data_IF_956064080223
#
_entry.id   IF_956064080223
#
_cell.length_a   1.000
_cell.length_b   1.000
_cell.length_c   1.000
_cell.angle_alpha   90.00
_cell.angle_beta   90.00
_cell.angle_gamma   90.00
#
_symmetry.space_group_name_H-M   'P 1'
#
loop_
_entity.id
_entity.type
_entity.pdbx_description
1 polymer ?
#
# COMPACT_ATOMS: atom_id res chain seq x y z
N UNK A 1 -15.88 -9.99 -14.44
CA UNK A 1 -17.02 -9.75 -13.15
C UNK A 1 -18.24 -9.03 -14.32
N UNK A 2 -18.88 -9.64 -14.88
CA UNK A 2 -20.10 -9.32 -15.65
C UNK A 2 -20.84 -8.46 -14.81
N UNK A 3 -21.34 -7.29 -15.81
CA UNK A 3 -22.00 -5.92 -14.79
C UNK A 3 -21.18 -4.72 -14.66
N UNK A 4 -19.82 -4.88 -14.30
CA UNK A 4 -18.91 -4.41 -13.84
C UNK A 4 -18.48 -3.24 -15.13
N UNK A 5 -18.11 -1.74 -14.63
CA UNK A 5 -18.07 -0.72 -15.41
C UNK A 5 -17.02 0.17 -14.83
N UNK A 6 -16.09 0.41 -14.86
CA UNK A 6 -15.18 1.58 -14.79
C UNK A 6 -15.57 3.24 -15.49
N UNK A 7 -16.37 3.88 -14.52
CA UNK A 7 -16.37 5.36 -14.60
C UNK A 7 -15.57 6.35 -14.07
N UNK A 8 -14.77 7.67 -14.55
CA UNK A 8 -14.01 8.46 -14.02
C UNK A 8 -14.85 9.66 -14.50
N UNK A 9 -14.63 10.86 -13.38
CA UNK A 9 -14.86 12.31 -13.79
C UNK A 9 -13.97 13.21 -14.93
N UNK A 10 -13.94 13.42 -15.59
CA UNK A 10 -13.25 14.05 -16.56
C UNK A 10 -12.63 15.45 -16.01
N UNK A 11 -11.06 15.53 -16.09
CA UNK A 11 -10.31 16.49 -15.40
C UNK A 11 -9.14 16.73 -16.67
N UNK A 12 -8.62 18.42 -16.83
CA UNK A 12 -8.00 19.22 -17.38
C UNK A 12 -7.10 19.37 -16.37
N UNK A 13 -5.71 19.50 -17.05
CA UNK A 13 -4.52 19.77 -16.19
C UNK A 13 -4.44 21.15 -17.31
N UNK A 14 -3.88 22.44 -16.43
CA UNK A 14 -3.72 23.75 -17.06
C UNK A 14 -2.33 23.89 -15.96
N UNK A 15 -1.22 23.89 -16.32
CA UNK A 15 -0.34 23.98 -15.55
C UNK A 15 0.20 23.48 -14.31
N UNK A 16 0.21 24.22 -13.20
CA UNK A 16 0.28 23.80 -11.65
C UNK A 16 -1.23 23.43 -10.97
N UNK A 17 -2.38 23.93 -11.82
CA UNK A 17 -3.73 23.86 -11.18
C UNK A 17 -4.74 22.92 -12.08
N UNK A 18 -5.28 21.88 -11.66
CA UNK A 18 -6.27 21.26 -11.97
C UNK A 18 -7.52 21.99 -12.24
N UNK A 19 -8.54 21.64 -13.53
CA UNK A 19 -10.47 21.70 -13.16
C UNK A 19 -10.97 20.53 -13.38
N UNK A 20 -12.06 20.23 -12.55
CA UNK A 20 -13.14 20.06 -12.62
C UNK A 20 -13.96 20.26 -13.77
N UNK A 21 -13.94 19.48 -14.83
CA UNK A 21 -15.14 19.42 -16.13
C UNK A 21 -16.69 18.91 -15.83
N UNK A 22 -16.87 18.30 -14.58
CA UNK A 22 -18.02 17.94 -13.78
C UNK A 22 -18.70 16.68 -15.34
N UNK A 23 -17.99 16.34 -16.20
CA UNK A 23 -18.20 15.70 -16.53
C UNK A 23 -17.86 14.03 -16.50
N UNK A 24 -19.15 12.80 -16.32
CA UNK A 24 -18.78 11.47 -16.39
C UNK A 24 -18.20 10.45 -17.66
N UNK A 25 -17.03 10.32 -17.65
CA UNK A 25 -16.44 9.88 -18.76
C UNK A 25 -16.40 8.18 -18.59
N UNK A 26 -16.31 7.14 -19.52
CA UNK A 26 -16.51 5.89 -19.45
C UNK A 26 -14.88 5.61 -19.15
N UNK A 27 -14.43 4.74 -18.64
CA UNK A 27 -12.36 4.45 -18.14
C UNK A 27 -12.59 4.62 -16.51
N UNK A 28 -10.78 4.28 -16.20
CA UNK A 28 -10.46 3.79 -15.22
C UNK A 28 -9.61 5.37 -15.08
N UNK A 29 -9.69 5.95 -13.82
CA UNK A 29 -9.11 6.82 -13.48
C UNK A 29 -7.44 7.11 -14.03
N UNK A 30 -6.53 8.16 -14.49
CA UNK A 30 -5.62 7.91 -14.88
C UNK A 30 -4.90 8.12 -13.60
N UNK A 31 -5.08 8.98 -12.71
CA UNK A 31 -4.04 9.47 -11.53
C UNK A 31 -5.57 10.00 -10.87
N UNK A 32 -4.35 9.93 -9.15
CA UNK A 32 -6.12 10.46 -8.20
C UNK A 32 -5.12 11.98 -7.55
N UNK A 33 -6.40 12.77 -7.23
CA UNK A 33 -6.13 14.37 -7.55
C UNK A 33 -6.66 14.51 -5.91
N UNK A 34 -6.48 14.03 -4.93
CA UNK A 34 -6.86 14.22 -3.63
C UNK A 34 -6.31 15.16 -3.11
N UNK A 35 -4.50 15.53 -3.34
CA UNK A 35 -3.56 16.56 -2.79
C UNK A 35 -3.88 17.91 -3.36
N UNK A 36 -4.47 17.88 -4.40
CA UNK A 36 -5.35 19.14 -5.56
C UNK A 36 -7.15 19.51 -5.23
N UNK A 37 -7.90 18.26 -4.52
CA UNK A 37 -8.73 18.32 -4.07
C UNK A 37 -8.61 19.53 -2.60
N UNK A 38 -7.58 18.77 -1.92
CA UNK A 38 -7.35 19.10 -0.26
C UNK A 38 -6.76 20.34 -0.50
N UNK A 39 -6.29 20.82 -1.50
CA UNK A 39 -5.81 22.71 -1.65
C UNK A 39 -6.79 23.20 -2.41
N UNK A 40 -7.53 23.06 -3.09
CA UNK A 40 -8.67 23.96 -3.33
C UNK A 40 -9.59 23.99 -2.22
N UNK A 41 -9.90 22.40 -1.11
CA UNK A 41 -10.82 22.75 0.37
C UNK A 41 -9.87 24.03 1.21
N UNK A 42 -8.94 24.58 0.58
CA UNK A 42 -8.23 25.74 1.79
C UNK A 42 -7.31 24.99 2.89
N UNK A 43 -7.15 23.49 2.46
CA UNK A 43 -5.93 23.08 3.52
C UNK A 43 -4.53 23.68 3.91
N UNK A 44 -4.01 24.20 4.47
CA UNK A 44 -2.56 24.90 5.05
C UNK A 44 -1.77 24.41 4.44
N UNK A 45 -1.04 25.20 3.56
CA UNK A 45 -0.23 25.29 2.63
C UNK A 45 1.18 23.79 3.47
N UNK A 46 1.69 23.61 4.35
CA UNK A 46 2.62 23.10 5.20
C UNK A 46 1.92 21.57 5.18
N UNK A 47 0.67 21.39 4.97
CA UNK A 47 -0.15 20.19 5.47
C UNK A 47 0.26 19.46 3.36
N UNK A 48 0.19 20.28 2.45
CA UNK A 48 0.03 20.22 1.27
C UNK A 48 1.82 19.96 1.06
N UNK A 49 2.50 20.38 1.21
CA UNK A 49 3.45 20.06 1.04
C UNK A 49 4.30 18.83 1.71
N UNK A 50 3.86 18.45 2.79
CA UNK A 50 4.40 17.42 3.67
C UNK A 50 3.43 16.31 2.97
N UNK A 51 2.32 15.94 2.45
CA UNK A 51 1.54 15.25 1.87
C UNK A 51 2.06 14.97 0.23
N UNK A 52 2.94 15.72 -0.11
CA UNK A 52 3.94 15.76 -1.76
C UNK A 52 4.85 15.07 -1.78
N UNK A 53 5.38 15.53 -0.09
CA UNK A 53 6.80 14.43 0.00
C UNK A 53 6.43 12.99 0.59
N UNK A 54 5.14 12.77 1.27
CA UNK A 54 4.74 11.53 1.78
C UNK A 54 4.63 11.05 0.39
N UNK A 55 3.83 11.50 -0.48
CA UNK A 55 3.21 10.93 -2.22
C UNK A 55 4.87 10.32 -2.75
N UNK A 56 5.83 11.11 -2.91
CA UNK A 56 7.23 11.14 -3.46
C UNK A 56 7.77 9.82 -2.66
N UNK A 57 7.47 9.39 -1.44
CA UNK A 57 8.11 8.13 -0.92
C UNK A 57 7.30 7.13 -1.17
N UNK A 58 6.04 7.10 -1.40
CA UNK A 58 5.34 5.86 -1.40
C UNK A 58 5.59 5.00 -3.07
N UNK A 59 5.22 6.13 -4.18
CA UNK A 59 5.27 6.00 -5.58
C UNK A 59 6.90 5.33 -5.88
N UNK A 60 7.80 5.97 -4.92
CA UNK A 60 9.46 5.33 -4.97
C UNK A 60 8.90 3.60 -4.60
N UNK A 61 8.64 3.56 -3.41
CA UNK A 61 8.05 2.25 -2.80
C UNK A 61 7.59 1.49 -3.91
N UNK A 62 6.32 1.73 -4.00
CA UNK A 62 5.69 0.98 -5.34
C UNK A 62 6.03 0.51 -6.44
N UNK A 63 7.15 1.38 -7.05
CA UNK A 63 7.94 1.19 -7.95
C UNK A 63 8.97 -0.09 -7.75
N UNK A 64 9.41 -0.09 -6.75
CA UNK A 64 10.33 -1.11 -6.22
C UNK A 64 9.27 -2.50 -5.71
N UNK A 65 8.26 -2.49 -5.32
CA UNK A 65 6.94 -3.38 -5.29
C UNK A 65 6.86 -4.29 -6.29
N UNK A 66 6.16 -3.25 -7.17
CA UNK A 66 5.83 -3.63 -8.51
C UNK A 66 7.24 -4.44 -9.66
N UNK A 67 8.23 -4.11 -9.67
CA UNK A 67 9.53 -4.77 -10.00
C UNK A 67 9.27 -6.15 -9.46
N UNK A 68 9.07 -6.53 -8.28
CA UNK A 68 8.78 -7.49 -7.72
C UNK A 68 7.75 -8.73 -8.55
N UNK A 69 6.70 -8.07 -8.41
CA UNK A 69 5.55 -8.38 -9.20
C UNK A 69 5.58 -9.51 -11.27
N UNK A 70 6.69 -9.56 -11.52
CA UNK A 70 6.76 -9.97 -12.36
C UNK A 70 5.66 -11.65 -12.38
N UNK A 71 4.18 -11.53 -13.56
CA UNK A 71 3.32 -12.38 -12.72
C UNK A 71 3.97 -13.99 -13.38
N UNK A 72 4.08 -14.37 -12.20
CA UNK A 72 4.44 -16.09 -11.70
C UNK A 72 2.39 -16.50 -12.29
N UNK A 73 2.43 -17.00 -13.08
CA UNK A 73 1.12 -17.71 -13.53
C UNK A 73 0.39 -19.07 -12.29
N UNK A 74 0.69 -18.26 -11.12
CA UNK A 74 -0.20 -19.12 -10.22
C UNK A 74 -0.71 -18.22 -9.02
N UNK A 75 -1.80 -18.63 -7.96
CA UNK A 75 -2.49 -18.05 -7.23
C UNK A 75 -1.38 -17.15 -6.40
N UNK A 76 -1.73 -15.81 -6.46
CA UNK A 76 -0.54 -14.70 -5.73
C UNK A 76 -1.40 -14.81 -4.14
N UNK A 77 -0.84 -15.58 -3.69
CA UNK A 77 -1.55 -15.39 -2.14
C UNK A 77 -0.52 -14.51 -1.54
N UNK A 78 -0.86 -13.18 -1.04
CA UNK A 78 -0.12 -12.49 -0.71
C UNK A 78 0.42 -13.02 0.45
N UNK A 79 1.64 -13.46 0.96
CA UNK A 79 2.21 -13.41 2.31
C UNK A 79 2.56 -12.22 2.98
N UNK A 80 2.08 -12.04 3.92
CA UNK A 80 1.63 -10.62 4.74
C UNK A 80 2.26 -10.72 5.59
N UNK A 81 3.16 -12.19 6.23
CA UNK A 81 3.89 -12.09 7.24
C UNK A 81 4.64 -12.99 6.59
N UNK A 82 6.01 -12.56 6.24
CA UNK A 82 7.18 -13.84 5.91
C UNK A 82 8.37 -13.49 6.93
N UNK A 83 7.93 -13.00 8.86
CA UNK A 83 8.93 -13.52 8.99
C UNK A 83 9.50 -15.00 8.48
N UNK A 84 10.77 -14.82 7.80
CA UNK A 84 11.61 -16.12 7.55
C UNK A 84 11.24 -17.36 8.22
N UNK A 85 10.98 -18.54 8.00
CA UNK A 85 10.45 -19.70 8.36
C UNK A 85 11.43 -20.11 9.25
N UNK A 86 12.79 -19.98 7.87
CA UNK A 86 14.07 -20.58 9.12
C UNK A 86 14.74 -20.26 10.51
N UNK A 87 14.10 -19.02 10.40
CA UNK A 87 14.78 -18.30 11.86
C UNK A 87 13.62 -18.81 12.84
N UNK A 88 12.89 -18.84 12.60
CA UNK A 88 11.73 -19.45 13.53
C UNK A 88 11.69 -20.82 13.89
N UNK A 89 11.69 -21.61 12.54
CA UNK A 89 12.23 -23.10 12.69
C UNK A 89 13.52 -23.26 13.59
N UNK A 90 14.72 -22.85 13.13
CA UNK A 90 15.96 -22.88 14.64
C UNK A 90 15.26 -22.98 15.33
N UNK A 91 14.88 -21.42 15.81
CA UNK A 91 14.83 -21.41 17.29
C UNK A 91 13.80 -22.38 18.04
N UNK A 92 12.60 -22.80 17.34
CA UNK A 92 11.31 -23.84 17.62
C UNK A 92 12.76 -25.26 18.23
N UNK A 93 13.67 -25.83 17.24
CA UNK A 93 14.46 -26.78 17.33
C UNK A 93 15.73 -26.42 18.30
N UNK A 94 16.00 -25.21 19.01
CA UNK A 94 16.51 -25.37 19.76
C UNK A 94 16.19 -25.09 21.20
N UNK A 95 14.45 -25.31 21.56
CA UNK A 95 14.05 -25.28 22.78
C UNK A 95 14.00 -27.05 23.25
N UNK A 96 14.19 -26.84 24.48
CA UNK A 96 14.24 -28.23 25.43
C UNK A 96 12.93 -27.90 26.12
N UNK A 97 12.07 -29.20 25.69
CA UNK A 97 10.78 -28.83 26.19
C UNK A 97 10.85 -29.80 27.54
N UNK A 98 11.28 -30.74 27.56
CA UNK A 98 11.47 -32.02 28.86
C UNK A 98 11.76 -31.03 29.64
N UNK A 99 12.84 -30.24 30.32
CA UNK A 99 13.10 -29.05 31.11
C UNK A 99 12.74 -27.65 31.35
N UNK A 100 11.56 -27.19 30.29
CA UNK A 100 11.23 -25.80 30.37
C UNK A 100 9.91 -25.56 31.29
N UNK A 101 10.50 -24.65 32.30
CA UNK A 101 9.37 -24.47 33.33
C UNK A 101 8.22 -23.72 32.42
N UNK A 102 7.17 -23.91 33.20
CA UNK A 102 6.13 -23.58 32.51
C UNK A 102 5.97 -21.85 32.02
N UNK A 103 6.21 -21.41 33.16
CA UNK A 103 6.54 -19.49 33.11
C UNK A 103 7.52 -19.33 31.90
N UNK A 104 8.78 -19.91 31.45
CA UNK A 104 9.33 -19.46 30.99
C UNK A 104 9.07 -19.91 29.33
N UNK A 105 7.43 -21.15 29.14
CA UNK A 105 6.95 -21.57 27.94
C UNK A 105 5.74 -20.46 27.56
N UNK A 106 5.61 -19.20 28.85
CA UNK A 106 4.49 -18.32 28.81
C UNK A 106 5.62 -16.60 28.42
N UNK A 107 6.89 -16.73 28.57
CA UNK A 107 7.60 -15.74 27.57
C UNK A 107 8.42 -16.18 26.23
N UNK A 108 8.39 -17.35 25.88
CA UNK A 108 8.46 -17.47 24.60
C UNK A 108 7.34 -17.20 23.66
N UNK A 109 6.28 -17.85 24.35
CA UNK A 109 4.61 -17.11 22.71
C UNK A 109 4.31 -16.16 23.38
N UNK A 110 4.90 -15.11 24.33
CA UNK A 110 4.28 -13.79 24.45
C UNK A 110 5.45 -12.84 23.38
#
# INVERSE_FOLDING_TARGET
LEGVRNLQVAVKEAGDRIVFLRKVEPGAASRSYGIEVARLAGLPIAVIERAREVLKIHERQETVASAELTPSNGPVQIRLFEASPAELVERIRKLNVDEMRPIDALRFLS
#
